data_IF_816259212763
#
_entry.id   IF_816259212763
#
_cell.length_a   1.000
_cell.length_b   1.000
_cell.length_c   1.000
_cell.angle_alpha   90.00
_cell.angle_beta   90.00
_cell.angle_gamma   90.00
#
_symmetry.space_group_name_H-M   'P 1'
#
loop_
_entity.id
_entity.type
_entity.pdbx_description
1 polymer ?
#
# COMPACT_ATOMS: atom_id res chain seq x y z
N UNK A 1 -9.10 14.20 12.13
CA UNK A 1 -9.72 12.74 12.03
C UNK A 1 -8.87 11.86 11.66
N UNK A 2 -7.81 10.65 12.87
CA UNK A 2 -6.98 10.38 12.27
C UNK A 2 -7.88 8.65 12.21
N UNK A 3 -7.95 8.61 10.30
CA UNK A 3 -8.48 7.19 9.68
C UNK A 3 -7.51 6.32 9.84
N UNK A 4 -7.72 5.31 11.29
CA UNK A 4 -7.11 4.31 11.49
C UNK A 4 -6.96 2.98 10.29
N UNK A 5 -6.14 2.66 9.72
CA UNK A 5 -6.37 1.56 8.58
C UNK A 5 -6.71 0.51 9.12
N UNK A 6 -8.06 0.07 8.58
CA UNK A 6 -8.62 -1.42 9.27
C UNK A 6 -9.15 -2.44 7.80
N UNK A 7 -9.33 -3.44 8.33
CA UNK A 7 -9.45 -4.21 7.06
C UNK A 7 -11.50 -3.98 6.55
N UNK A 8 -11.79 -3.59 7.37
CA UNK A 8 -13.57 -3.12 7.33
C UNK A 8 -13.39 -1.76 6.16
N UNK A 9 -12.52 -1.10 6.47
CA UNK A 9 -12.14 0.41 5.36
C UNK A 9 -11.58 -0.25 4.23
N UNK A 10 -10.46 -1.13 4.08
CA UNK A 10 -10.45 -1.52 2.18
C UNK A 10 -11.49 -2.14 2.06
N UNK A 11 -12.24 -3.11 2.69
CA UNK A 11 -13.21 -4.08 1.78
C UNK A 11 -14.55 -2.91 1.49
N UNK A 12 -15.11 -1.86 2.33
CA UNK A 12 -16.10 -0.49 1.55
C UNK A 12 -15.08 -0.02 0.43
N UNK A 13 -13.90 0.45 0.52
CA UNK A 13 -13.67 1.25 -0.76
C UNK A 13 -13.40 0.31 -1.88
N UNK A 14 -12.80 -1.67 -1.45
CA UNK A 14 -13.08 -1.54 -2.93
C UNK A 14 -14.28 -2.32 -3.45
N UNK A 15 -15.05 -2.05 -2.82
CA UNK A 15 -16.79 -2.39 -3.01
C UNK A 15 -17.17 -0.61 -3.52
N UNK A 16 -17.31 0.52 -3.28
CA UNK A 16 -17.63 1.29 -3.59
C UNK A 16 -17.03 1.45 -5.14
N UNK A 17 -15.51 1.15 -5.21
CA UNK A 17 -14.59 1.68 -6.27
C UNK A 17 -13.96 0.94 -7.63
N UNK A 18 -14.84 -0.30 -6.91
CA UNK A 18 -13.99 -1.75 -8.11
C UNK A 18 -12.71 -1.68 -8.31
N UNK A 19 -11.86 -0.93 -7.23
CA UNK A 19 -10.10 -0.25 -7.92
C UNK A 19 -9.09 -1.81 -7.88
N UNK A 20 -8.44 -1.05 -8.60
CA UNK A 20 -6.95 -2.00 -8.36
C UNK A 20 -6.32 -2.10 -7.05
N UNK A 21 -5.05 -2.22 -7.33
CA UNK A 21 -3.75 -2.46 -5.81
C UNK A 21 -3.30 -0.85 -5.63
N UNK A 22 -2.89 -0.27 -6.94
CA UNK A 22 -2.57 0.81 -7.14
C UNK A 22 -3.75 1.96 -6.36
N UNK A 23 -4.77 2.07 -7.09
CA UNK A 23 -5.58 2.82 -6.59
C UNK A 23 -6.04 2.98 -5.15
N UNK A 24 -6.19 1.57 -4.96
CA UNK A 24 -6.69 1.63 -3.18
C UNK A 24 -5.27 2.18 -2.45
N UNK A 25 -4.25 1.93 -2.74
CA UNK A 25 -3.07 2.48 -2.16
C UNK A 25 -3.03 3.92 -2.24
N UNK A 26 -3.38 4.57 -3.25
CA UNK A 26 -3.38 5.83 -3.60
C UNK A 26 -4.62 6.64 -2.61
N UNK A 27 -6.06 5.80 -2.87
CA UNK A 27 -6.98 6.13 -1.93
C UNK A 27 -6.85 5.83 -0.60
N UNK A 28 -6.16 5.15 0.12
CA UNK A 28 -6.02 4.34 1.64
C UNK A 28 -4.88 5.06 2.16
N UNK A 29 -3.79 5.24 1.40
CA UNK A 29 -2.28 5.37 1.95
C UNK A 29 -2.17 4.16 2.06
N UNK A 30 -2.64 3.28 2.05
CA UNK A 30 -2.31 1.70 2.36
C UNK A 30 -0.84 1.34 1.88
N UNK A 31 0.15 1.32 3.10
CA UNK A 31 1.66 0.86 2.81
C UNK A 31 2.52 1.84 2.46
N UNK A 32 2.02 3.30 2.91
CA UNK A 32 2.71 4.28 2.99
C UNK A 32 3.02 4.92 4.57
N UNK A 33 2.52 4.01 5.27
CA UNK A 33 3.69 4.24 6.46
C UNK A 33 5.25 4.39 6.93
N UNK A 34 5.80 3.86 7.94
CA UNK A 34 6.89 3.64 8.35
C UNK A 34 7.29 1.77 7.99
N UNK A 35 6.58 1.04 7.65
CA UNK A 35 6.72 -0.23 7.23
C UNK A 35 6.53 -0.19 6.07
N UNK A 36 6.63 1.15 4.94
CA UNK A 36 6.79 0.62 3.46
C UNK A 36 5.48 0.17 3.01
N UNK A 37 4.60 -0.83 3.60
CA UNK A 37 4.01 -1.87 3.11
C UNK A 37 4.72 -3.27 3.37
N UNK A 38 5.41 -3.23 4.07
CA UNK A 38 5.33 -5.12 4.20
C UNK A 38 4.62 -5.61 5.16
N UNK A 39 3.73 -4.91 5.83
CA UNK A 39 2.89 -5.20 6.28
C UNK A 39 1.75 -5.79 6.32
N UNK A 40 0.77 -4.61 5.18
CA UNK A 40 -0.14 -4.47 4.82
C UNK A 40 -0.61 -4.99 3.33
N UNK A 41 0.77 -4.99 2.74
CA UNK A 41 0.85 -5.19 1.02
C UNK A 41 -0.15 -6.54 0.76
N UNK A 42 0.65 -8.08 1.36
CA UNK A 42 0.28 -9.21 0.69
C UNK A 42 -0.96 -9.13 1.46
N UNK A 43 -1.59 -8.44 2.26
CA UNK A 43 -3.09 -8.69 2.81
C UNK A 43 -4.20 -8.34 1.74
N UNK A 44 -3.41 -6.67 1.20
CA UNK A 44 -4.15 -6.17 0.38
C UNK A 44 -4.33 -6.54 -0.89
N UNK A 45 -3.47 -7.41 -1.48
CA UNK A 45 -3.18 -8.09 -2.73
C UNK A 45 -4.32 -9.06 -2.56
N UNK A 46 -4.40 -9.93 -1.83
CA UNK A 46 -5.33 -11.00 -1.60
C UNK A 46 -6.63 -11.00 -1.23
N UNK A 47 -7.18 -9.06 -1.00
CA UNK A 47 -8.33 -9.07 -0.28
C UNK A 47 -8.80 -8.41 -1.43
N UNK A 48 -7.74 -7.75 -2.78
CA UNK A 48 -8.25 -7.62 -3.91
C UNK A 48 -8.67 -8.58 -5.15
N UNK A 49 -7.77 -9.62 -4.44
CA UNK A 49 -8.24 -10.83 -5.83
C UNK A 49 -9.17 -11.47 -5.41
N UNK A 50 -9.57 -11.56 -4.17
CA UNK A 50 -11.22 -12.05 -3.56
C UNK A 50 -12.48 -11.05 -3.88
N UNK A 51 -12.01 -10.12 -3.94
CA UNK A 51 -12.92 -9.32 -4.68
C UNK A 51 -13.40 -8.83 -5.85
N UNK A 52 -12.38 -8.74 -6.60
CA UNK A 52 -12.63 -8.91 -8.03
C UNK A 52 -12.08 -10.23 -8.73
N UNK A 53 -12.45 -11.05 -8.45
CA UNK A 53 -11.96 -12.48 -9.72
C UNK A 53 -11.73 -11.75 -10.73
N UNK A 54 -11.01 -11.24 -11.55
CA UNK A 54 -10.35 -10.98 -13.19
C UNK A 54 -9.20 -9.84 -13.27
N UNK A 55 -8.74 -9.10 -12.40
CA UNK A 55 -8.35 -8.23 -11.92
C UNK A 55 -6.55 -9.09 -11.44
N UNK A 56 -5.74 -9.13 -12.26
CA UNK A 56 -4.86 -9.38 -12.64
C UNK A 56 -3.88 -8.68 -11.40
N UNK A 57 -3.45 -8.99 -10.48
CA UNK A 57 -2.32 -8.81 -9.08
C UNK A 57 -0.80 -7.96 -9.96
N UNK A 58 -0.64 -8.87 -11.15
CA UNK A 58 0.63 -8.64 -12.06
C UNK A 58 -0.01 -7.57 -12.57
N UNK A 59 -0.48 -6.63 -13.29
CA UNK A 59 -0.57 -5.91 -14.43
C UNK A 59 0.52 -4.60 -13.50
N UNK A 60 0.35 -4.17 -12.64
CA UNK A 60 1.17 -2.78 -12.13
C UNK A 60 1.62 -3.58 -10.55
N UNK A 61 2.31 -4.30 -10.47
CA UNK A 61 3.38 -4.16 -8.95
C UNK A 61 4.04 -3.19 -8.45
N UNK A 62 3.19 -2.73 -6.83
CA UNK A 62 3.42 -2.28 -6.48
C UNK A 62 4.91 -2.01 -6.44
N UNK A 63 5.66 -0.64 -6.79
CA UNK A 63 7.32 -1.06 -7.04
C UNK A 63 7.94 -0.77 -5.72
N UNK A 64 8.90 -1.67 -5.34
CA UNK A 64 9.81 -1.05 -3.71
C UNK A 64 10.63 -0.05 -4.38
N UNK A 65 10.82 1.33 -3.61
CA UNK A 65 11.66 2.03 -4.01
C UNK A 65 12.62 1.99 -2.68
N UNK A 66 13.89 2.14 -2.63
CA UNK A 66 14.70 2.74 -2.25
C UNK A 66 14.41 4.23 -1.34
N UNK A 67 14.76 4.22 0.08
CA UNK A 67 15.48 3.27 0.59
C UNK A 67 14.18 2.56 1.69
N UNK A 68 15.11 0.94 0.93
CA UNK A 68 13.94 -0.01 1.99
C UNK A 68 13.42 0.22 3.87
N UNK A 69 14.61 0.65 4.42
CA UNK A 69 14.52 0.82 5.91
C UNK A 69 14.24 2.87 6.31
N UNK A 70 13.84 3.35 6.94
CA UNK A 70 13.64 4.44 7.06
C UNK A 70 15.01 4.75 7.42
N UNK A 71 15.82 5.70 6.91
CA UNK A 71 16.95 6.75 7.12
C UNK A 71 16.97 7.69 7.03
N UNK A 72 17.53 8.59 8.19
CA UNK A 72 17.97 9.87 8.50
C UNK A 72 18.87 10.25 7.81
N UNK A 73 17.78 12.15 7.46
CA UNK A 73 18.74 12.62 5.86
C UNK A 73 20.55 12.77 6.86
N UNK A 74 20.64 12.42 8.46
CA UNK A 74 21.96 12.84 8.18
C UNK A 74 23.25 12.03 8.51
N UNK A 75 22.53 10.64 8.22
CA UNK A 75 22.86 9.47 7.80
C UNK A 75 23.59 9.21 5.86
N UNK A 76 22.81 10.10 4.97
CA UNK A 76 22.55 10.29 3.89
C UNK A 76 23.67 11.19 3.13
N UNK A 77 23.60 12.46 4.17
CA UNK A 77 24.27 13.57 3.67
C UNK A 77 25.88 13.66 4.15
N UNK A 78 27.11 13.72 3.26
CA UNK A 78 28.57 13.88 4.30
C UNK A 78 28.59 14.87 4.48
N UNK A 79 29.10 15.17 5.84
CA UNK A 79 29.23 16.48 6.73
C UNK A 79 30.49 16.61 6.26
N UNK A 80 30.72 17.38 4.86
CA UNK A 80 32.37 17.79 5.19
C UNK A 80 32.57 19.65 5.85
#
# INVERSE_FOLDING_TARGET
MKKLLTVNFFTSTIADYKCSARELKLRTRAGMGFCGGRTCRMMIDRMIEHANPGVTTNDIPLKYQPPVRAVTFGSVGESK
#
